data_IF_531649950961
#
_entry.id   IF_531649950961
#
_cell.length_a   1.000
_cell.length_b   1.000
_cell.length_c   1.000
_cell.angle_alpha   90.00
_cell.angle_beta   90.00
_cell.angle_gamma   90.00
#
_symmetry.space_group_name_H-M   'P 1'
#
loop_
_entity.id
_entity.type
_entity.pdbx_description
1 polymer ?
#
# COMPACT_ATOMS: atom_id res chain seq x y z
N UNK A 1 -22.96 -13.70 7.37
CA UNK A 1 -22.04 -13.26 8.32
C UNK A 1 -20.40 -13.57 8.08
N UNK A 2 -19.44 -12.53 8.86
CA UNK A 2 -17.92 -12.49 8.04
C UNK A 2 -17.31 -12.67 9.53
N UNK A 3 -16.03 -13.31 8.54
CA UNK A 3 -14.71 -13.46 9.97
C UNK A 3 -13.92 -12.22 10.17
N UNK A 4 -13.56 -12.05 11.70
CA UNK A 4 -12.85 -11.00 11.94
C UNK A 4 -11.91 -11.26 13.07
N UNK A 5 -10.66 -12.11 12.30
CA UNK A 5 -10.16 -12.82 13.05
C UNK A 5 -8.89 -11.52 13.95
N UNK A 6 -9.31 -11.00 14.94
CA UNK A 6 -8.52 -9.96 15.64
C UNK A 6 -7.25 -10.48 16.07
N UNK A 7 -6.57 -12.00 16.58
CA UNK A 7 -5.71 -12.54 16.91
C UNK A 7 -4.96 -12.81 15.72
N UNK A 8 -5.21 -12.56 14.92
CA UNK A 8 -4.17 -13.19 13.79
C UNK A 8 -3.11 -11.99 12.88
N UNK A 9 -2.46 -11.65 13.02
CA UNK A 9 -1.31 -10.21 13.13
C UNK A 9 -1.36 -10.34 11.30
N UNK A 10 -1.74 -11.46 10.22
CA UNK A 10 -1.13 -11.13 9.10
C UNK A 10 -2.88 -10.89 8.63
N UNK A 11 -3.88 -10.89 8.91
CA UNK A 11 -5.02 -10.19 8.71
C UNK A 11 -5.07 -8.50 8.47
N UNK A 12 -5.12 -8.34 7.69
CA UNK A 12 -5.46 -7.04 6.87
C UNK A 12 -6.59 -6.62 7.34
N UNK A 13 -6.93 -5.84 8.44
CA UNK A 13 -8.15 -4.96 9.47
C UNK A 13 -7.78 -3.77 9.26
N UNK A 14 -8.59 -3.04 8.98
CA UNK A 14 -8.80 -1.36 8.93
C UNK A 14 -9.41 -1.13 10.23
N UNK A 15 -9.19 -0.33 11.16
CA UNK A 15 -9.73 0.08 12.31
C UNK A 15 -10.35 1.54 12.09
N UNK A 16 -11.43 2.21 12.67
CA UNK A 16 -11.60 3.32 12.90
C UNK A 16 -12.41 3.37 13.97
N UNK A 17 -11.83 4.40 15.01
CA UNK A 17 -12.74 5.40 15.60
C UNK A 17 -13.23 6.91 15.95
N UNK A 18 -14.42 6.72 16.00
CA UNK A 18 -14.83 8.18 15.46
C UNK A 18 -16.32 8.19 17.19
N UNK A 19 -17.13 9.51 17.29
CA UNK A 19 -18.01 9.68 18.31
C UNK A 19 -18.88 10.29 17.47
N UNK A 20 -20.31 9.85 17.20
CA UNK A 20 -21.37 10.93 16.83
C UNK A 20 -21.80 11.48 18.06
N UNK A 21 -22.13 12.89 17.26
CA UNK A 21 -22.57 13.62 18.31
C UNK A 21 -24.00 13.92 18.38
N UNK A 22 -24.71 13.69 19.16
CA UNK A 22 -26.10 14.03 19.30
C UNK A 22 -27.34 14.70 20.42
N UNK A 23 -28.16 15.32 20.03
CA UNK A 23 -28.75 15.73 21.52
C UNK A 23 -29.18 15.64 22.87
N UNK A 24 -28.74 13.60 22.88
CA UNK A 24 -28.79 13.65 24.16
C UNK A 24 -27.48 13.31 24.62
N UNK A 25 -25.96 13.61 23.75
CA UNK A 25 -25.09 12.59 24.10
C UNK A 25 -24.01 12.78 22.96
N UNK A 26 -22.88 11.73 23.27
CA UNK A 26 -22.05 11.42 22.51
C UNK A 26 -21.88 9.95 22.67
N UNK A 27 -22.24 9.15 21.19
CA UNK A 27 -21.98 7.73 21.27
C UNK A 27 -20.96 7.60 20.37
N UNK A 28 -19.79 6.65 20.82
CA UNK A 28 -18.55 5.67 20.26
C UNK A 28 -19.36 5.29 19.81
N UNK A 29 -18.74 5.09 18.39
CA UNK A 29 -18.48 4.01 16.99
C UNK A 29 -16.74 3.42 16.85
N UNK A 30 -17.14 1.94 17.29
CA UNK A 30 -15.96 1.27 16.92
C UNK A 30 -16.24 0.36 15.36
N UNK A 31 -15.26 0.65 14.63
CA UNK A 31 -15.41 -0.21 13.02
C UNK A 31 -14.26 -0.55 13.01
N UNK A 32 -14.52 -2.32 12.86
CA UNK A 32 -13.21 -3.07 12.01
C UNK A 32 -13.69 -3.68 10.66
N UNK A 33 -12.94 -3.23 9.96
CA UNK A 33 -13.22 -3.93 8.32
C UNK A 33 -12.06 -5.34 7.87
N UNK A 34 -12.28 -6.39 7.87
CA UNK A 34 -11.56 -7.63 7.53
C UNK A 34 -11.42 -7.45 6.14
N UNK A 35 -10.45 -6.78 5.60
CA UNK A 35 -9.97 -7.06 3.64
C UNK A 35 -9.59 -8.63 3.45
N UNK A 36 -9.29 -9.22 4.88
CA UNK A 36 -8.62 -10.52 4.10
C UNK A 36 -7.36 -10.70 4.80
N UNK A 37 -6.22 -11.73 4.31
CA UNK A 37 -5.06 -11.77 4.80
C UNK A 37 -3.72 -11.32 3.63
N UNK A 38 -2.75 -11.21 4.57
CA UNK A 38 -1.46 -10.22 3.56
C UNK A 38 -1.05 -11.40 3.45
N UNK A 39 -0.53 -12.26 2.32
CA UNK A 39 0.51 -12.81 2.10
C UNK A 39 1.85 -11.90 1.37
N UNK A 40 2.65 -11.41 1.98
CA UNK A 40 3.51 -10.64 1.48
C UNK A 40 4.06 -10.22 2.64
N UNK A 41 5.58 -9.19 2.60
CA UNK A 41 6.18 -8.09 3.35
C UNK A 41 5.08 -6.58 3.20
N UNK A 42 4.36 -6.25 4.14
CA UNK A 42 3.68 -5.44 4.12
C UNK A 42 4.38 -4.19 4.61
N UNK A 43 4.49 -3.04 3.33
CA UNK A 43 5.41 -2.08 3.65
C UNK A 43 4.52 -0.79 4.82
N UNK A 44 4.97 -0.93 5.62
CA UNK A 44 4.01 -0.32 6.71
C UNK A 44 4.57 1.33 6.91
N UNK A 45 5.29 1.56 5.90
CA UNK A 45 5.66 2.52 5.63
C UNK A 45 3.98 3.69 5.22
N UNK A 46 3.13 5.10 6.23
CA UNK A 46 2.60 5.31 5.73
C UNK A 46 2.07 6.58 4.68
N UNK A 47 3.06 6.42 3.21
CA UNK A 47 3.69 7.16 2.59
C UNK A 47 3.65 6.50 1.24
N UNK A 48 2.58 6.11 1.47
CA UNK A 48 2.44 4.91 -0.01
C UNK A 48 1.14 5.38 -0.61
N UNK A 49 0.50 6.02 0.00
CA UNK A 49 -0.27 6.99 -1.21
C UNK A 49 0.06 7.36 -2.67
N UNK A 50 0.02 6.83 -3.06
CA UNK A 50 0.71 7.38 -4.81
C UNK A 50 1.77 6.41 -5.11
N UNK A 51 1.62 5.05 -5.65
CA UNK A 51 1.94 4.81 -7.34
C UNK A 51 1.37 2.85 -7.35
N UNK A 52 0.54 3.33 -8.47
CA UNK A 52 0.33 2.14 -8.91
C UNK A 52 1.50 1.63 -9.88
N UNK A 53 1.92 0.51 -9.90
CA UNK A 53 3.05 -0.69 -10.05
C UNK A 53 3.16 -0.67 -11.30
N UNK A 54 1.96 -0.50 -12.33
CA UNK A 54 1.95 -1.04 -13.73
C UNK A 54 3.28 -1.18 -14.12
N UNK A 55 3.54 -2.03 -15.05
CA UNK A 55 4.20 -3.02 -15.88
C UNK A 55 4.64 -1.90 -16.60
N UNK A 56 6.16 -1.88 -17.06
CA UNK A 56 6.44 -1.46 -18.59
C UNK A 56 7.65 -1.64 -18.54
N UNK A 57 8.10 -2.35 -19.64
CA UNK A 57 8.47 -2.31 -20.79
C UNK A 57 9.35 -1.64 -21.69
N UNK A 58 10.22 -2.21 -21.71
CA UNK A 58 11.84 -1.69 -22.53
C UNK A 58 11.44 -0.98 -23.40
N UNK A 59 12.44 0.24 -23.71
CA UNK A 59 13.44 0.45 -25.29
C UNK A 59 14.40 1.36 -25.29
N UNK A 60 15.88 1.41 -25.47
CA UNK A 60 16.32 2.14 -26.13
C UNK A 60 17.12 3.45 -25.64
N UNK A 61 18.58 3.12 -25.84
CA UNK A 61 19.73 4.19 -25.92
C UNK A 61 20.68 4.08 -24.85
N UNK A 62 21.57 4.41 -24.34
CA UNK A 62 22.78 5.67 -24.61
C UNK A 62 23.08 5.55 -25.71
N UNK A 63 23.70 6.28 -26.61
CA UNK A 63 24.68 6.57 -27.39
C UNK A 63 26.03 7.03 -26.58
N UNK A 64 27.17 6.69 -26.89
CA UNK A 64 28.43 7.02 -26.52
C UNK A 64 29.38 6.19 -26.79
N UNK A 65 29.74 5.73 -27.48
CA UNK A 65 31.15 4.70 -27.05
C UNK A 65 32.55 5.63 -28.24
N UNK A 66 33.11 6.37 -27.18
CA UNK A 66 34.05 7.68 -27.71
C UNK A 66 35.26 6.48 -27.96
N UNK A 67 35.67 6.89 -29.27
CA UNK A 67 37.45 6.79 -29.16
C UNK A 67 37.71 5.85 -29.75
N UNK A 68 38.98 5.81 -30.75
CA UNK A 68 40.02 5.28 -31.91
C UNK A 68 40.39 5.57 -32.98
N UNK A 69 40.42 6.62 -33.68
CA UNK A 69 41.12 6.81 -34.78
C UNK A 69 42.47 6.24 -34.42
N UNK A 70 42.69 5.37 -34.80
CA UNK A 70 43.55 4.76 -35.24
C UNK A 70 43.72 3.31 -35.99
N UNK A 71 44.48 3.64 -37.44
CA UNK A 71 45.73 2.62 -38.25
C UNK A 71 45.84 3.06 -39.29
N UNK A 72 47.21 3.39 -39.52
CA UNK A 72 47.51 2.68 -40.95
C UNK A 72 47.55 3.97 -42.29
#
# INVERSE_FOLDING_TARGET
>A
DGRTPLHTLRADIDYAHDEAHTTYGRIGIKVWICKGEIYGRPDLTPSAAVAPKGKMQGNNRPAKSRGGRNRK
#
